data_IF_817529907465
#
_entry.id   IF_817529907465
#
_cell.length_a   1.000
_cell.length_b   1.000
_cell.length_c   1.000
_cell.angle_alpha   90.00
_cell.angle_beta   90.00
_cell.angle_gamma   90.00
#
_symmetry.space_group_name_H-M   'P 1'
#
loop_
_entity.id
_entity.type
_entity.pdbx_description
1 polymer ?
#
# COMPACT_ATOMS: atom_id res chain seq x y z
N UNK A 1 -10.96 38.65 33.92
CA UNK A 1 -11.23 37.21 33.23
C UNK A 1 -11.62 37.17 31.58
N UNK A 2 -11.09 36.20 31.14
CA UNK A 2 -11.28 36.18 29.41
C UNK A 2 -11.00 34.75 29.22
N UNK A 3 -12.24 34.66 28.90
CA UNK A 3 -12.72 33.01 28.96
C UNK A 3 -12.09 32.81 26.83
N UNK A 4 -11.02 32.18 26.63
CA UNK A 4 -10.30 31.83 25.91
C UNK A 4 -11.75 30.53 25.34
N UNK A 5 -12.19 30.57 24.30
CA UNK A 5 -13.56 29.72 23.71
C UNK A 5 -12.61 28.35 23.20
N UNK A 6 -12.47 27.40 23.85
CA UNK A 6 -11.80 25.92 23.14
C UNK A 6 -12.71 25.98 21.67
N UNK A 7 -11.80 26.12 20.47
CA UNK A 7 -12.56 25.96 19.34
C UNK A 7 -12.88 24.41 19.21
N UNK A 8 -14.23 24.03 19.41
CA UNK A 8 -14.41 23.07 19.37
C UNK A 8 -14.27 21.83 18.04
N UNK A 9 -13.80 20.78 18.12
CA UNK A 9 -13.96 19.80 16.83
C UNK A 9 -14.98 19.37 16.34
N UNK A 10 -15.36 19.95 15.04
CA UNK A 10 -16.58 19.74 14.31
C UNK A 10 -16.65 18.28 14.11
N UNK A 11 -17.77 17.64 13.80
CA UNK A 11 -18.21 16.31 14.50
C UNK A 11 -18.39 16.04 12.62
N UNK A 12 -17.32 14.88 11.95
CA UNK A 12 -17.47 15.37 10.89
C UNK A 12 -17.90 13.31 10.92
N UNK A 13 -18.65 13.02 10.04
CA UNK A 13 -19.37 11.80 9.62
C UNK A 13 -19.02 11.02 8.07
N UNK A 14 -18.16 9.89 8.47
CA UNK A 14 -17.42 9.05 7.37
C UNK A 14 -18.40 7.69 7.08
N UNK A 15 -19.15 8.33 5.78
CA UNK A 15 -19.93 6.56 5.28
C UNK A 15 -18.88 5.44 4.32
N UNK A 16 -19.77 4.50 4.09
CA UNK A 16 -19.46 3.59 3.34
C UNK A 16 -17.74 2.77 4.13
N UNK A 17 -17.23 2.74 5.44
CA UNK A 17 -16.01 1.89 5.69
C UNK A 17 -16.52 0.40 5.91
N UNK A 18 -15.64 -0.13 5.52
CA UNK A 18 -15.65 -1.21 5.93
C UNK A 18 -15.70 -2.02 6.79
N UNK A 19 -16.99 -3.09 7.20
CA UNK A 19 -17.12 -2.99 8.55
C UNK A 19 -15.94 -4.29 9.50
N UNK A 20 -15.04 -4.75 8.60
CA UNK A 20 -14.22 -5.87 9.26
C UNK A 20 -13.04 -4.86 9.50
N UNK A 21 -12.59 -4.12 8.20
CA UNK A 21 -11.29 -3.35 8.37
C UNK A 21 -11.84 -2.40 9.61
N UNK A 22 -12.84 -1.45 10.15
CA UNK A 22 -13.54 -0.65 11.09
C UNK A 22 -13.42 -1.46 12.20
N UNK A 23 -13.80 -2.86 12.52
CA UNK A 23 -13.42 -3.99 13.67
C UNK A 23 -11.94 -4.15 14.12
N UNK A 24 -11.37 -4.60 13.11
CA UNK A 24 -9.76 -4.36 13.50
C UNK A 24 -8.76 -2.84 13.75
N UNK A 25 -9.14 -2.08 13.18
CA UNK A 25 -9.25 -0.42 14.00
C UNK A 25 -9.77 -0.42 15.23
N UNK A 26 -10.89 -0.58 15.49
CA UNK A 26 -11.01 -0.60 16.81
C UNK A 26 -10.33 -1.21 17.85
N UNK A 27 -9.84 -2.46 17.79
CA UNK A 27 -8.82 -3.71 18.32
C UNK A 27 -7.86 -2.94 18.09
N UNK A 28 -7.04 -2.39 17.43
CA UNK A 28 -5.80 -1.50 17.21
C UNK A 28 -6.17 0.06 18.36
N UNK A 29 -6.89 0.57 18.43
CA UNK A 29 -7.11 1.08 19.00
C UNK A 29 -6.97 1.45 20.50
N UNK A 30 -7.82 0.18 20.52
CA UNK A 30 -8.02 -0.31 22.19
C UNK A 30 -6.90 -0.63 22.67
N UNK A 31 -5.35 -1.79 21.88
CA UNK A 31 -4.82 -2.25 22.39
C UNK A 31 -3.31 -1.05 22.65
N UNK A 32 -3.57 0.16 21.68
CA UNK A 32 -2.65 0.88 21.52
C UNK A 32 -3.10 1.94 22.79
N UNK A 33 -3.98 2.21 23.58
CA UNK A 33 -4.75 3.03 24.25
C UNK A 33 -4.62 4.68 23.10
N UNK A 34 -5.34 4.60 22.28
CA UNK A 34 -5.36 5.30 21.31
C UNK A 34 -7.30 5.63 21.03
N UNK A 35 -7.25 6.73 20.04
CA UNK A 35 -8.60 6.48 20.02
C UNK A 35 -8.58 6.33 18.22
N UNK A 36 -9.73 6.45 17.60
CA UNK A 36 -9.90 5.72 16.44
C UNK A 36 -9.62 6.91 15.53
N UNK A 37 -9.95 7.85 16.16
CA UNK A 37 -9.58 9.68 15.55
C UNK A 37 -8.48 9.64 15.31
N UNK A 38 -7.27 9.64 16.14
CA UNK A 38 -6.48 10.12 16.68
C UNK A 38 -5.86 8.88 15.15
N UNK A 39 -6.06 7.36 15.04
CA UNK A 39 -5.73 6.51 13.96
C UNK A 39 -6.13 6.96 12.74
N UNK A 40 -7.23 7.89 12.81
CA UNK A 40 -7.64 7.52 11.27
C UNK A 40 -7.26 9.45 10.68
N UNK A 41 -6.48 10.43 11.41
CA UNK A 41 -5.83 11.45 11.25
C UNK A 41 -4.45 11.06 11.10
N UNK A 42 -3.69 10.34 11.56
CA UNK A 42 -2.51 9.74 10.71
C UNK A 42 -2.46 8.80 10.22
N UNK A 43 -3.59 7.67 9.54
CA UNK A 43 -3.66 7.49 8.14
C UNK A 43 -3.94 8.60 7.39
N UNK A 44 -4.42 9.48 7.66
CA UNK A 44 -5.12 10.78 6.97
C UNK A 44 -3.86 11.38 5.82
N UNK A 45 -3.10 11.79 7.29
CA UNK A 45 -2.16 12.44 7.30
C UNK A 45 -0.70 11.51 6.38
N UNK A 46 -0.39 10.22 6.50
CA UNK A 46 0.46 9.29 5.83
C UNK A 46 -0.16 9.59 4.09
N UNK A 47 -1.55 9.01 3.92
CA UNK A 47 -2.03 9.35 2.77
C UNK A 47 -1.77 10.21 2.28
N UNK A 48 -1.83 11.82 2.89
CA UNK A 48 -1.61 12.81 1.80
C UNK A 48 -0.14 13.73 1.86
N UNK A 49 0.42 12.86 2.43
CA UNK A 49 2.03 13.23 2.61
C UNK A 49 2.12 12.26 0.82
N UNK A 50 2.19 11.08 1.00
CA UNK A 50 2.11 10.39 -0.25
C UNK A 50 1.79 11.17 -1.40
N UNK A 51 0.14 11.17 -1.53
CA UNK A 51 -0.36 12.06 -2.47
C UNK A 51 0.72 13.30 -2.32
N UNK A 52 0.92 14.22 -1.87
CA UNK A 52 1.92 15.89 -1.88
C UNK A 52 3.15 15.17 -2.38
N UNK A 53 4.02 14.04 -2.18
CA UNK A 53 4.93 13.76 -3.07
C UNK A 53 4.32 13.42 -4.63
N UNK A 54 2.99 13.42 -4.91
CA UNK A 54 2.21 13.47 -6.14
C UNK A 54 2.34 14.81 -6.83
N UNK A 55 2.40 15.69 -5.86
CA UNK A 55 1.55 17.25 -5.78
C UNK A 55 2.33 18.41 -5.91
N UNK A 56 3.33 18.50 -5.10
CA UNK A 56 4.71 19.00 -4.76
C UNK A 56 6.20 18.93 -5.29
N UNK A 57 6.00 18.85 -6.59
CA UNK A 57 7.16 19.96 -7.34
C UNK A 57 7.30 21.51 -6.52
N UNK A 58 7.87 21.56 -5.28
CA UNK A 58 8.55 22.89 -4.65
C UNK A 58 7.78 22.59 -3.29
N UNK A 59 8.27 22.81 -2.26
CA UNK A 59 8.33 23.79 -1.33
C UNK A 59 8.11 23.21 0.56
N UNK A 60 9.59 22.60 0.98
CA UNK A 60 9.83 22.72 2.41
C UNK A 60 8.69 21.95 3.40
N UNK A 61 8.83 20.71 3.83
CA UNK A 61 8.39 19.66 5.05
C UNK A 61 9.33 20.20 6.19
N UNK A 62 8.85 20.13 7.25
CA UNK A 62 9.49 20.71 8.72
C UNK A 62 9.94 19.52 9.10
N UNK A 63 11.01 19.38 10.11
CA UNK A 63 12.08 18.60 10.54
C UNK A 63 11.87 17.38 11.38
N UNK A 64 10.98 17.19 12.23
CA UNK A 64 10.26 16.90 12.86
C UNK A 64 9.73 15.33 12.51
N UNK A 65 8.75 16.02 11.35
CA UNK A 65 7.80 15.08 10.17
C UNK A 65 9.20 14.17 9.56
N UNK A 66 10.75 14.70 9.40
CA UNK A 66 11.06 14.05 8.48
C UNK A 66 11.94 12.99 9.46
N UNK A 67 12.46 12.56 10.84
CA UNK A 67 13.08 11.83 11.20
C UNK A 67 12.47 10.27 11.48
N UNK A 68 11.03 10.59 11.87
CA UNK A 68 10.29 9.13 11.70
C UNK A 68 9.66 8.53 10.20
N UNK A 69 9.42 9.82 9.63
CA UNK A 69 9.05 9.37 7.95
C UNK A 69 10.26 9.21 7.13
N UNK A 70 12.13 9.29 7.83
CA UNK A 70 12.94 9.14 7.37
C UNK A 70 13.59 7.46 7.69
N UNK A 71 13.16 7.29 8.87
CA UNK A 71 12.93 5.89 9.30
C UNK A 71 12.38 4.77 9.11
N UNK A 72 11.04 5.85 8.72
CA UNK A 72 10.09 4.45 7.97
C UNK A 72 10.44 4.38 6.53
N UNK A 73 10.68 5.44 6.03
CA UNK A 73 10.86 5.71 4.50
C UNK A 73 12.45 4.59 4.15
N UNK A 74 13.42 4.95 5.27
CA UNK A 74 14.74 4.26 5.18
C UNK A 74 13.99 2.79 5.56
N UNK A 75 13.72 2.18 5.87
CA UNK A 75 13.03 1.31 6.18
C UNK A 75 12.32 0.38 5.08
N UNK A 76 11.85 1.23 4.56
CA UNK A 76 11.08 0.92 3.08
C UNK A 76 11.90 1.31 1.67
N UNK A 77 12.97 2.05 1.81
CA UNK A 77 13.90 2.69 0.72
C UNK A 77 14.86 1.48 0.88
N UNK A 78 15.29 0.73 1.71
CA UNK A 78 15.95 0.05 2.10
C UNK A 78 15.48 -1.72 1.06
N UNK A 79 14.09 -2.01 1.43
CA UNK A 79 14.01 -2.84 0.37
C UNK A 79 13.62 -2.57 -0.77
N UNK A 80 13.43 -1.70 -1.96
CA UNK A 80 12.60 -1.10 -2.80
C UNK A 80 13.15 0.30 -3.69
N UNK A 81 14.61 0.89 -3.43
CA UNK A 81 14.64 2.10 -4.10
C UNK A 81 14.61 2.35 -5.16
N UNK A 82 14.47 1.46 -6.14
CA UNK A 82 14.27 1.95 -7.60
C UNK A 82 13.56 0.30 -8.06
N UNK A 83 12.28 0.52 -7.83
CA UNK A 83 10.55 -0.12 -8.04
C UNK A 83 10.05 0.75 -9.12
N UNK A 84 9.70 0.33 -10.38
CA UNK A 84 8.36 1.13 -11.17
C UNK A 84 7.33 0.47 -10.76
N UNK A 85 6.41 1.75 -10.14
CA UNK A 85 5.24 1.41 -9.64
C UNK A 85 4.23 1.22 -10.61
N UNK A 86 3.16 0.34 -10.44
CA UNK A 86 2.24 0.14 -11.54
C UNK A 86 1.01 0.13 -10.29
N UNK A 87 0.32 0.80 -10.58
CA UNK A 87 -0.91 1.16 -10.14
C UNK A 87 -2.03 1.56 -10.42
N UNK A 88 -3.55 1.45 -9.74
CA UNK A 88 -4.54 2.61 -9.77
C UNK A 88 -5.49 1.59 -11.14
N UNK A 89 -5.86 0.66 -11.14
CA UNK A 89 -6.08 -0.58 -12.58
C UNK A 89 -7.13 -1.43 -11.82
N UNK A 90 -8.52 -1.42 -12.74
CA UNK A 90 -9.12 -2.41 -12.40
C UNK A 90 -8.89 -3.78 -12.64
N UNK A 91 -7.99 -4.07 -13.40
CA UNK A 91 -7.94 -5.02 -13.95
C UNK A 91 -6.14 -5.41 -14.89
N UNK A 92 -5.29 -6.27 -14.44
CA UNK A 92 -4.17 -6.26 -15.01
C UNK A 92 -3.82 -7.52 -15.78
N UNK A 93 -3.48 -7.78 -16.47
CA UNK A 93 -2.83 -9.08 -17.17
C UNK A 93 -1.40 -9.02 -17.80
N UNK A 94 -0.30 -9.51 -16.76
CA UNK A 94 0.88 -9.67 -17.15
C UNK A 94 1.70 -10.58 -17.62
N UNK A 95 2.28 -10.68 -18.80
CA UNK A 95 2.84 -11.51 -19.54
C UNK A 95 4.43 -11.60 -19.23
N UNK A 96 4.96 -12.45 -19.79
CA UNK A 96 6.97 -12.79 -19.86
C UNK A 96 7.34 -10.98 -20.24
N UNK A 97 6.70 -11.23 -21.81
CA UNK A 97 7.08 -9.99 -22.52
C UNK A 97 6.44 -8.88 -21.73
N UNK A 98 6.05 -8.67 -21.42
CA UNK A 98 5.41 -6.95 -19.92
C UNK A 98 6.39 -6.61 -18.93
N UNK A 99 6.78 -7.82 -18.35
CA UNK A 99 8.01 -8.07 -17.24
C UNK A 99 9.30 -7.94 -17.63
N UNK A 100 9.61 -8.33 -18.96
CA UNK A 100 11.07 -8.13 -19.82
C UNK A 100 10.87 -7.17 -20.76
N UNK A 101 10.01 -6.02 -20.72
CA UNK A 101 10.05 -4.65 -21.18
C UNK A 101 10.28 -3.68 -21.03
N UNK A 102 10.74 -4.05 -19.47
CA UNK A 102 11.53 -3.12 -18.85
C UNK A 102 12.25 -2.96 -17.70
N UNK A 103 13.14 -2.52 -17.23
CA UNK A 103 14.65 -3.40 -16.93
C UNK A 103 14.69 -3.06 -14.98
N UNK A 104 13.85 -2.41 -14.61
CA UNK A 104 13.44 -2.20 -13.16
C UNK A 104 12.79 -3.03 -12.13
N UNK A 105 12.64 -3.68 -11.32
CA UNK A 105 12.15 -4.18 -10.49
C UNK A 105 10.95 -3.23 -10.26
N UNK A 106 9.55 -4.11 -10.37
CA UNK A 106 8.27 -4.29 -10.44
C UNK A 106 7.43 -4.06 -9.10
N UNK A 107 6.86 -3.07 -8.68
CA UNK A 107 5.96 -2.98 -7.44
C UNK A 107 4.74 -3.19 -7.93
N UNK A 108 3.87 -3.78 -7.92
CA UNK A 108 1.90 -3.95 -8.26
C UNK A 108 1.52 -3.31 -7.25
N UNK A 109 0.21 -2.12 -6.89
CA UNK A 109 -0.34 -1.74 -6.32
C UNK A 109 -1.27 -0.69 -6.44
N UNK A 110 -2.85 -1.52 -5.23
CA UNK A 110 -3.90 -0.86 -5.78
C UNK A 110 -4.63 -1.37 -6.98
N UNK A 111 -4.33 -2.70 -7.22
CA UNK A 111 -4.85 -3.19 -8.36
C UNK A 111 -5.96 -4.47 -7.94
N UNK A 112 -7.50 -4.17 -8.86
CA UNK A 112 -8.48 -4.95 -8.25
C UNK A 112 -8.27 -6.44 -8.50
N UNK A 113 -8.05 -6.66 -9.88
CA UNK A 113 -7.04 -8.52 -10.12
C UNK A 113 -5.68 -8.26 -11.34
N UNK A 114 -5.05 -8.45 -10.41
CA UNK A 114 -3.55 -9.07 -11.38
C UNK A 114 -3.22 -10.35 -11.79
N UNK A 115 -3.13 -10.88 -12.72
CA UNK A 115 -2.89 -11.76 -13.33
C UNK A 115 -2.19 -11.91 -13.72
N UNK A 116 -0.79 -12.85 -13.28
CA UNK A 116 0.32 -13.21 -13.52
C UNK A 116 -0.19 -14.25 -15.07
N UNK A 117 0.19 -14.19 -15.81
CA UNK A 117 -0.36 -15.50 -17.45
C UNK A 117 0.82 -16.41 -17.40
N UNK A 118 0.48 -17.45 -17.55
CA UNK A 118 0.77 -18.71 -17.95
C UNK A 118 2.05 -18.75 -18.35
N UNK A 119 2.82 -18.08 -19.10
CA UNK A 119 3.65 -18.18 -20.00
C UNK A 119 4.92 -17.51 -19.04
N UNK A 120 4.77 -16.68 -17.66
CA UNK A 120 5.54 -16.30 -17.25
C UNK A 120 6.42 -17.08 -16.35
N UNK A 121 7.65 -17.76 -16.13
CA UNK A 121 8.63 -18.11 -15.25
C UNK A 121 8.58 -18.00 -13.73
N UNK A 122 8.44 -18.96 -12.74
CA UNK A 122 8.29 -18.86 -11.36
C UNK A 122 9.75 -17.40 -10.79
N UNK A 123 11.27 -17.76 -11.78
CA UNK A 123 12.73 -16.99 -11.25
C UNK A 123 12.46 -15.98 -12.37
N UNK A 124 11.81 -15.42 -13.16
CA UNK A 124 11.52 -14.10 -13.66
C UNK A 124 9.96 -12.95 -12.84
N UNK A 125 9.62 -13.79 -12.34
CA UNK A 125 8.80 -13.63 -11.51
C UNK A 125 9.27 -13.06 -10.08
N UNK A 126 10.53 -13.86 -9.35
CA UNK A 126 10.71 -13.70 -8.63
C UNK A 126 11.90 -12.39 -8.42
N UNK A 127 12.62 -12.10 -9.81
CA UNK A 127 13.77 -11.42 -9.71
C UNK A 127 12.92 -9.98 -10.33
N UNK A 128 11.75 -9.74 -10.91
CA UNK A 128 10.83 -8.45 -11.77
C UNK A 128 10.29 -7.87 -10.84
N UNK A 129 9.30 -9.32 -9.73
CA UNK A 129 8.48 -8.34 -9.12
C UNK A 129 8.79 -8.34 -7.40
N UNK A 130 9.35 -6.91 -7.05
CA UNK A 130 9.25 -6.26 -6.13
C UNK A 130 8.37 -6.61 -4.90
N UNK A 131 7.26 -6.05 -5.60
CA UNK A 131 6.19 -6.33 -4.10
C UNK A 131 4.62 -6.25 -4.93
N UNK A 132 3.66 -6.79 -4.10
CA UNK A 132 2.60 -6.69 -4.65
C UNK A 132 1.38 -6.30 -3.40
N UNK A 133 1.01 -5.00 -3.61
CA UNK A 133 0.28 -4.79 -2.20
C UNK A 133 -0.96 -4.09 -2.52
N UNK A 134 -2.28 -4.17 -1.90
CA UNK A 134 -3.16 -3.73 -2.08
C UNK A 134 -4.63 -3.86 -3.19
N UNK A 135 -4.18 -5.27 -3.31
CA UNK A 135 -4.89 -6.19 -4.19
C UNK A 135 -5.67 -6.85 -3.98
N UNK A 136 -7.08 -6.92 -4.81
CA UNK A 136 -8.19 -7.71 -4.35
C UNK A 136 -8.07 -9.38 -4.45
N UNK A 137 -7.48 -9.68 -5.93
CA UNK A 137 -7.45 -10.64 -5.97
C UNK A 137 -5.64 -10.83 -7.11
N UNK A 138 -5.14 -11.87 -6.98
CA UNK A 138 -4.01 -12.09 -7.60
C UNK A 138 -3.97 -13.40 -8.22
N UNK A 139 -4.25 -13.62 -9.12
CA UNK A 139 -3.91 -15.09 -9.95
C UNK A 139 -2.40 -15.07 -10.13
N UNK A 140 -1.76 -16.35 -10.45
CA UNK A 140 -0.69 -17.19 -10.50
C UNK A 140 -0.63 -18.14 -11.01
N UNK A 141 0.33 -18.70 -12.36
CA UNK A 141 0.99 -19.74 -12.72
C UNK A 141 0.34 -20.96 -11.59
N UNK A 142 -0.10 -21.89 -12.36
CA UNK A 142 0.11 -23.53 -11.63
C UNK A 142 0.89 -24.14 -11.04
N UNK A 143 2.39 -23.67 -11.80
CA UNK A 143 3.60 -23.56 -11.43
C UNK A 143 4.56 -22.67 -10.48
N UNK A 144 3.87 -21.71 -9.60
CA UNK A 144 4.14 -21.12 -9.04
C UNK A 144 3.94 -21.37 -7.19
N UNK A 145 5.04 -21.40 -6.74
CA UNK A 145 5.37 -21.79 -5.29
C UNK A 145 4.92 -21.03 -4.58
N UNK A 146 3.13 -20.90 -4.31
CA UNK A 146 2.50 -20.33 -3.19
C UNK A 146 2.72 -19.66 -2.35
N UNK A 147 3.87 -20.14 -1.48
CA UNK A 147 4.24 -19.55 -0.24
C UNK A 147 4.95 -18.40 -0.49
N UNK A 148 6.27 -18.50 -1.84
CA UNK A 148 6.60 -17.51 -1.99
C UNK A 148 6.14 -16.70 -2.98
N UNK A 149 5.13 -16.18 -3.18
CA UNK A 149 4.32 -15.43 -4.03
C UNK A 149 4.01 -14.52 -2.53
N UNK A 150 3.53 -14.79 -1.51
CA UNK A 150 2.97 -14.67 -0.94
C UNK A 150 3.94 -14.04 0.00
N UNK A 151 5.52 -14.04 -0.32
CA UNK A 151 6.04 -13.01 1.08
C UNK A 151 6.38 -11.75 0.34
N UNK A 152 5.98 -11.52 -1.24
CA UNK A 152 5.53 -10.11 -1.97
C UNK A 152 4.39 -9.64 -1.70
N UNK A 153 3.20 -10.52 -1.10
CA UNK A 153 2.12 -10.07 -0.88
C UNK A 153 1.94 -8.85 0.00
N UNK A 154 1.52 -7.70 0.29
CA UNK A 154 0.86 -7.11 1.61
C UNK A 154 -0.32 -6.55 1.37
N UNK A 155 -1.37 -6.10 2.19
CA UNK A 155 -2.94 -6.32 2.29
C UNK A 155 -3.60 -7.03 1.07
N UNK A 156 -3.59 -8.34 0.37
CA UNK A 156 -4.18 -8.48 -0.70
C UNK A 156 -4.79 -9.74 0.07
N UNK A 157 -6.81 -9.80 -0.55
CA UNK A 157 -7.52 -10.24 -0.38
C UNK A 157 -7.29 -12.10 -0.23
N UNK A 158 -6.91 -12.17 -1.43
CA UNK A 158 -7.48 -13.60 -2.05
C UNK A 158 -5.78 -13.97 -3.33
N UNK A 159 -5.50 -14.67 -3.25
CA UNK A 159 -4.47 -15.39 -4.05
C UNK A 159 -4.93 -16.45 -4.75
N UNK A 160 -5.04 -16.38 -5.70
CA UNK A 160 -5.87 -17.55 -6.68
C UNK A 160 -4.81 -18.58 -7.71
N UNK A 161 -4.66 -19.98 -8.30
CA UNK A 161 -4.25 -20.63 -8.63
C UNK A 161 -4.88 -20.73 -10.06
N UNK A 162 -4.52 -20.49 -11.33
CA UNK A 162 -5.30 -20.35 -12.55
C UNK A 162 -5.36 -22.27 -12.65
N UNK A 163 -6.72 -22.45 -13.22
CA UNK A 163 -6.97 -24.00 -13.55
C UNK A 163 -6.76 -23.90 -14.96
#
# INVERSE_FOLDING_TARGET
MSSKMKEGKKTVTIRGLDSNLYKRLLVMAEETGRTVGELMNEAMKLLLSIGSTAVSTGKRVTSGAIEVGKSFAEGVKEGYENALVISDINELVVSKRDLESVEEHISFRNIGTLVFDDDVPYELFEKKVASIAMCDKVIIPSNFPKLKVLTKCKLVKSVEVRK
#
